data_IF_472255372419
#
_entry.id   IF_472255372419
#
_cell.length_a   1.000
_cell.length_b   1.000
_cell.length_c   1.000
_cell.angle_alpha   90.00
_cell.angle_beta   90.00
_cell.angle_gamma   90.00
#
_symmetry.space_group_name_H-M   'P 1'
#
loop_
_entity.id
_entity.type
_entity.pdbx_description
1 polymer ?
#
# COMPACT_ATOMS: atom_id res chain seq x y z
N UNK A 1 17.37 40.33 15.11
CA UNK A 1 16.06 40.34 14.39
C UNK A 1 17.49 41.16 12.84
N UNK A 2 18.02 42.14 13.03
CA UNK A 2 18.28 43.04 11.90
C UNK A 2 19.56 41.88 11.19
N UNK A 3 20.39 41.35 12.04
CA UNK A 3 21.23 40.50 12.18
C UNK A 3 21.55 39.24 11.32
N UNK A 4 20.48 38.33 11.75
CA UNK A 4 20.00 37.36 11.23
C UNK A 4 19.19 37.33 9.98
N UNK A 5 18.76 38.40 9.48
CA UNK A 5 18.10 38.79 8.74
C UNK A 5 19.09 39.14 7.35
N UNK A 6 20.60 39.76 7.63
CA UNK A 6 21.49 39.94 7.11
C UNK A 6 22.09 38.95 6.70
N UNK A 7 22.17 38.11 7.63
CA UNK A 7 23.22 36.59 7.21
C UNK A 7 22.72 35.94 6.71
N UNK A 8 21.08 35.36 6.37
CA UNK A 8 19.94 35.04 5.60
C UNK A 8 20.41 35.25 4.35
N UNK A 9 20.35 36.95 4.06
CA UNK A 9 20.31 37.41 2.64
C UNK A 9 21.66 36.79 2.26
N UNK A 10 23.16 37.41 2.91
CA UNK A 10 24.11 37.04 2.60
C UNK A 10 24.18 35.20 2.47
N UNK A 11 23.58 34.66 2.51
CA UNK A 11 23.38 33.02 2.87
C UNK A 11 22.95 32.70 1.28
N UNK A 12 21.88 33.20 1.25
CA UNK A 12 20.80 33.17 0.03
C UNK A 12 21.51 33.67 -1.40
N UNK A 13 21.87 34.72 -1.52
CA UNK A 13 23.06 35.36 -2.20
C UNK A 13 24.10 34.35 -2.66
N UNK A 14 24.93 33.45 -1.90
CA UNK A 14 25.39 32.54 -2.85
C UNK A 14 25.30 31.83 -3.91
N UNK A 15 23.79 31.08 -3.34
CA UNK A 15 22.81 30.28 -4.29
C UNK A 15 22.98 31.11 -6.02
N UNK A 16 22.71 32.43 -5.99
CA UNK A 16 22.43 33.31 -6.98
C UNK A 16 23.71 33.58 -8.00
N UNK A 17 25.11 33.26 -7.13
CA UNK A 17 26.27 33.57 -7.68
C UNK A 17 26.97 32.00 -8.06
N UNK A 18 26.12 30.66 -7.76
CA UNK A 18 26.53 29.61 -7.64
C UNK A 18 25.34 28.90 -7.91
N UNK A 19 24.35 29.21 -9.15
CA UNK A 19 23.37 28.10 -9.44
C UNK A 19 23.13 26.83 -9.92
N UNK A 20 25.00 26.32 -10.16
CA UNK A 20 25.04 24.71 -10.16
C UNK A 20 25.63 24.06 -8.96
N UNK A 21 25.55 24.74 -7.82
CA UNK A 21 25.73 23.93 -6.35
C UNK A 21 24.39 23.56 -6.16
N UNK A 22 23.56 24.82 -5.81
CA UNK A 22 21.85 24.98 -5.66
C UNK A 22 21.39 23.79 -6.43
N UNK A 23 21.57 23.60 -7.71
CA UNK A 23 20.87 22.59 -8.89
C UNK A 23 21.49 21.29 -8.42
N UNK A 24 22.91 20.64 -7.78
CA UNK A 24 23.15 19.71 -7.35
C UNK A 24 22.54 18.86 -6.42
N UNK A 25 22.60 20.23 -5.02
CA UNK A 25 21.88 20.41 -3.90
C UNK A 25 20.38 19.49 -3.96
N UNK A 26 19.65 20.22 -4.96
CA UNK A 26 18.12 19.90 -5.25
C UNK A 26 18.17 18.85 -5.57
N UNK A 27 18.64 18.58 -6.75
CA UNK A 27 18.68 17.38 -7.69
C UNK A 27 18.74 15.92 -6.25
N UNK A 28 20.06 16.54 -5.75
CA UNK A 28 20.32 15.18 -4.55
C UNK A 28 19.03 14.65 -3.58
N UNK A 29 18.53 16.17 -3.08
CA UNK A 29 17.13 16.38 -2.46
C UNK A 29 15.93 15.64 -2.72
N UNK A 30 15.86 15.82 -4.05
CA UNK A 30 14.58 15.18 -5.13
C UNK A 30 14.65 13.91 -5.34
N UNK A 31 16.14 13.67 -5.68
CA UNK A 31 16.18 12.18 -6.29
C UNK A 31 15.67 11.04 -5.04
N UNK A 32 16.66 11.36 -3.95
CA UNK A 32 16.99 11.02 -2.29
C UNK A 32 15.05 10.85 -1.99
N UNK A 33 14.54 12.00 -2.15
CA UNK A 33 12.88 11.88 -2.19
C UNK A 33 11.84 10.99 -2.90
N UNK A 34 12.15 11.23 -4.18
CA UNK A 34 12.04 10.84 -5.45
C UNK A 34 11.74 9.10 -5.04
N UNK A 35 12.84 8.94 -5.08
CA UNK A 35 13.26 7.30 -4.95
C UNK A 35 12.53 6.69 -3.63
N UNK A 36 12.40 6.90 -2.45
CA UNK A 36 11.47 6.75 -1.76
C UNK A 36 10.46 6.71 -1.29
N UNK A 37 9.72 7.96 -2.02
CA UNK A 37 8.11 7.72 -2.36
C UNK A 37 7.97 6.63 -3.33
N UNK A 38 8.67 6.46 -4.62
CA UNK A 38 8.05 5.76 -5.39
C UNK A 38 7.82 4.26 -4.96
N UNK A 39 9.00 3.94 -4.24
CA UNK A 39 9.13 2.70 -3.69
C UNK A 39 8.12 2.63 -3.05
N UNK A 40 7.93 3.32 -2.30
CA UNK A 40 6.46 3.41 -0.90
C UNK A 40 5.44 3.25 -1.55
N UNK A 41 4.91 4.18 -2.47
CA UNK A 41 3.85 3.93 -3.51
C UNK A 41 3.23 2.90 -3.60
N UNK A 42 4.22 2.26 -4.70
CA UNK A 42 4.77 0.26 -5.10
C UNK A 42 3.83 -0.43 -4.10
N UNK A 43 5.04 -0.16 -2.89
CA UNK A 43 5.07 -1.26 -1.96
C UNK A 43 3.28 -1.29 -1.49
N UNK A 44 2.89 -0.15 -0.68
CA UNK A 44 1.93 0.61 -0.54
C UNK A 44 0.45 -0.38 -1.16
N UNK A 45 0.74 -0.07 -2.61
CA UNK A 45 -0.16 -0.74 -3.71
C UNK A 45 -0.23 -2.15 -3.69
N UNK A 46 1.17 -2.51 -3.84
CA UNK A 46 1.32 -4.08 -3.25
C UNK A 46 0.46 -4.82 -2.20
N UNK A 47 0.85 -4.18 -1.35
CA UNK A 47 0.19 -4.55 -0.03
C UNK A 47 -0.82 -4.65 -0.13
N UNK A 48 -1.98 -3.25 -0.63
CA UNK A 48 -3.23 -3.36 -0.63
C UNK A 48 -4.15 -4.42 -2.01
N UNK A 49 -3.48 -4.48 -2.50
CA UNK A 49 -3.76 -5.61 -3.62
C UNK A 49 -3.38 -7.00 -2.23
N UNK A 50 -2.68 -7.07 -2.10
CA UNK A 50 -2.66 -8.56 -1.26
C UNK A 50 -3.46 -8.72 -0.60
N UNK A 51 -3.94 -7.88 0.35
CA UNK A 51 -5.05 -7.70 1.50
C UNK A 51 -6.30 -7.97 0.92
N UNK A 52 -6.52 -7.07 -0.10
CA UNK A 52 -7.87 -7.92 -1.05
C UNK A 52 -8.03 -8.80 -1.48
N UNK A 53 -7.02 -9.25 -1.81
CA UNK A 53 -6.68 -10.82 -2.62
C UNK A 53 -6.86 -11.89 -1.20
N UNK A 54 -6.59 -11.55 -0.14
CA UNK A 54 -6.46 -12.49 0.59
C UNK A 54 -7.79 -12.09 1.39
N UNK A 55 -8.39 -11.17 1.65
CA UNK A 55 -9.31 -11.42 2.26
C UNK A 55 -11.06 -11.82 1.72
N UNK A 56 -10.46 -12.12 0.08
CA UNK A 56 -11.55 -13.03 -0.73
C UNK A 56 -11.54 -14.10 -0.64
N UNK A 57 -10.57 -14.65 -0.39
CA UNK A 57 -9.99 -16.04 0.01
C UNK A 57 -10.59 -16.68 1.28
N UNK A 58 -11.48 -16.10 1.93
CA UNK A 58 -11.41 -15.81 3.60
C UNK A 58 -10.86 -16.01 4.07
N UNK A 59 -9.75 -15.43 4.42
CA UNK A 59 -8.42 -15.56 4.92
C UNK A 59 -8.30 -16.18 6.04
N UNK A 60 -7.96 -16.96 6.23
CA UNK A 60 -7.27 -17.92 7.77
C UNK A 60 -7.62 -18.02 8.88
N UNK A 61 -8.29 -16.91 9.16
CA UNK A 61 -8.51 -16.03 10.12
C UNK A 61 -10.17 -16.67 10.65
N UNK A 62 -10.74 -17.41 9.56
CA UNK A 62 -11.70 -17.94 10.16
C UNK A 62 -12.30 -19.84 9.20
N UNK A 63 -12.40 -20.65 10.36
CA UNK A 63 -12.75 -21.84 10.37
C UNK A 63 -13.79 -21.75 9.09
N UNK A 64 -13.12 -22.96 8.10
CA UNK A 64 -14.24 -23.71 6.90
C UNK A 64 -13.86 -24.76 6.41
N UNK A 65 -15.30 -25.65 6.33
CA UNK A 65 -15.87 -26.73 5.69
C UNK A 65 -15.68 -26.79 4.20
N UNK A 66 -14.75 -27.55 3.63
CA UNK A 66 -14.61 -27.79 2.03
C UNK A 66 -14.84 -29.21 1.94
N UNK A 67 -15.32 -29.89 0.63
CA UNK A 67 -15.01 -31.31 0.34
C UNK A 67 -13.82 -31.70 0.07
N UNK A 68 -14.26 -32.61 0.28
CA UNK A 68 -13.28 -33.93 0.88
C UNK A 68 -12.04 -33.55 -0.19
N UNK A 69 -11.99 -33.90 -1.52
CA UNK A 69 -11.15 -33.61 -2.76
C UNK A 69 -11.08 -32.18 -3.10
N UNK A 70 -11.66 -31.24 -2.31
CA UNK A 70 -11.86 -29.85 -3.46
C UNK A 70 -13.01 -29.62 -4.03
N UNK A 71 -13.68 -30.66 -4.34
CA UNK A 71 -15.14 -30.72 -5.10
C UNK A 71 -16.15 -30.35 -4.36
N UNK A 72 -17.06 -29.17 -5.19
CA UNK A 72 -18.46 -29.18 -4.90
C UNK A 72 -19.56 -29.88 -4.31
N UNK A 73 -20.10 -29.68 -3.11
CA UNK A 73 -20.99 -30.83 -2.57
C UNK A 73 -22.42 -30.23 -2.16
N UNK A 74 -23.51 -30.75 -2.18
CA UNK A 74 -24.65 -30.57 -2.22
C UNK A 74 -24.60 -29.19 -0.91
N UNK A 75 -26.20 -28.56 -0.88
CA UNK A 75 -26.31 -27.71 -0.54
C UNK A 75 -27.14 -28.41 0.55
N UNK A 76 -27.92 -29.48 0.46
CA UNK A 76 -28.12 -30.12 1.59
C UNK A 76 -27.78 -30.23 2.75
N UNK A 77 -26.39 -30.50 2.55
CA UNK A 77 -25.42 -30.43 3.30
C UNK A 77 -25.32 -29.55 4.73
N UNK A 78 -25.52 -27.81 3.72
CA UNK A 78 -25.75 -26.71 4.70
C UNK A 78 -26.25 -26.86 5.11
N UNK A 79 -27.93 -26.97 5.18
CA UNK A 79 -29.11 -27.04 5.49
C UNK A 79 -29.09 -27.75 7.11
N UNK A 80 -28.52 -29.33 6.74
CA UNK A 80 -28.95 -30.08 7.63
C UNK A 80 -27.77 -29.66 8.95
N UNK A 81 -26.33 -29.40 8.93
CA UNK A 81 -25.38 -28.24 9.23
C UNK A 81 -25.94 -27.02 10.14
N UNK A 82 -26.34 -26.40 9.62
CA UNK A 82 -27.72 -25.06 10.63
C UNK A 82 -28.35 -25.74 11.17
N UNK A 83 -29.20 -27.14 10.68
CA UNK A 83 -30.13 -27.77 11.83
C UNK A 83 -29.84 -28.27 13.07
N UNK A 84 -28.09 -28.86 12.64
CA UNK A 84 -27.83 -29.61 13.92
C UNK A 84 -26.80 -28.63 14.56
N UNK A 85 -27.36 -26.81 14.32
CA UNK A 85 -26.36 -26.00 15.39
C UNK A 85 -24.99 -25.35 14.80
N UNK A 86 -24.68 -25.78 13.88
CA UNK A 86 -23.63 -25.19 13.14
C UNK A 86 -23.68 -23.50 12.37
N UNK A 87 -22.84 -22.68 12.96
CA UNK A 87 -23.42 -21.20 12.49
C UNK A 87 -22.23 -21.16 11.19
N UNK A 88 -23.11 -21.94 10.08
CA UNK A 88 -22.12 -22.08 8.86
C UNK A 88 -23.05 -20.99 7.91
N UNK A 89 -22.04 -20.79 6.74
CA UNK A 89 -22.46 -19.53 5.79
C UNK A 89 -21.91 -20.03 4.71
N UNK A 90 -22.92 -20.49 3.39
CA UNK A 90 -22.19 -21.05 1.93
C UNK A 90 -21.60 -20.00 0.99
N UNK A 91 -20.74 -21.12 0.23
CA UNK A 91 -20.16 -19.99 -0.81
C UNK A 91 -19.59 -21.02 -2.31
N UNK A 92 -20.28 -20.48 -3.09
CA UNK A 92 -20.09 -20.96 -4.43
C UNK A 92 -19.53 -20.20 -5.21
N UNK A 93 -18.00 -20.79 -5.81
CA UNK A 93 -16.93 -20.23 -6.04
C UNK A 93 -16.83 -21.09 -7.35
N UNK A 94 -16.69 -20.15 -9.06
CA UNK A 94 -16.61 -20.63 -10.22
C UNK A 94 -16.14 -19.70 -11.06
N UNK A 95 -15.80 -19.88 -12.20
CA UNK A 95 -15.37 -18.87 -13.44
C UNK A 95 -16.20 -18.35 -14.22
N UNK A 96 -16.64 -17.27 -14.52
CA UNK A 96 -17.21 -16.44 -16.05
C UNK A 96 -16.55 -16.10 -17.04
N UNK A 97 -17.06 -16.15 -18.34
CA UNK A 97 -16.12 -15.35 -19.26
C UNK A 97 -16.87 -14.35 -19.29
N UNK A 98 -16.70 -13.36 -19.78
CA UNK A 98 -17.16 -12.11 -19.98
C UNK A 98 -16.22 -11.06 -20.83
N UNK A 99 -17.18 -11.33 -22.25
CA UNK A 99 -15.97 -10.68 -23.27
C UNK A 99 -15.00 -10.86 -23.88
N UNK A 100 -14.68 -12.25 -23.36
CA UNK A 100 -13.79 -13.14 -23.31
C UNK A 100 -12.18 -12.75 -22.79
N UNK A 101 -12.99 -12.59 -21.23
CA UNK A 101 -12.19 -12.31 -20.16
C UNK A 101 -12.48 -12.94 -19.11
N UNK A 102 -11.87 -13.78 -18.46
CA UNK A 102 -12.05 -14.74 -17.30
C UNK A 102 -12.62 -14.01 -15.97
N UNK A 103 -13.25 -13.93 -15.17
CA UNK A 103 -13.55 -13.55 -14.03
C UNK A 103 -13.63 -14.47 -12.87
N UNK A 104 -13.50 -14.34 -11.56
CA UNK A 104 -14.20 -14.97 -10.63
C UNK A 104 -15.38 -14.56 -10.24
N UNK A 105 -16.52 -15.91 -9.72
CA UNK A 105 -17.60 -15.36 -9.39
C UNK A 105 -17.78 -15.80 -8.02
N UNK A 106 -18.35 -15.44 -7.26
CA UNK A 106 -18.22 -15.74 -6.03
C UNK A 106 -19.75 -15.97 -5.86
N UNK A 107 -20.51 -16.80 -4.97
CA UNK A 107 -22.17 -16.39 -4.49
C UNK A 107 -21.70 -16.95 -3.43
N UNK A 108 -22.63 -15.96 -2.46
CA UNK A 108 -22.76 -15.50 -0.93
C UNK A 108 -23.97 -15.41 -0.17
N UNK A 109 -24.57 -16.01 0.53
CA UNK A 109 -25.52 -15.32 1.32
C UNK A 109 -25.29 -14.42 2.49
N UNK A 110 -25.67 -13.49 2.49
CA UNK A 110 -25.58 -12.12 3.12
C UNK A 110 -25.98 -12.68 4.71
N UNK A 111 -27.11 -13.15 4.71
CA UNK A 111 -27.69 -13.21 6.10
C UNK A 111 -27.24 -14.18 7.09
N UNK A 112 -26.46 -15.32 6.99
CA UNK A 112 -25.75 -16.15 7.79
C UNK A 112 -24.27 -15.93 7.42
N UNK A 113 -23.87 -14.71 6.94
CA UNK A 113 -22.30 -14.44 6.64
C UNK A 113 -21.89 -14.04 8.25
N UNK A 114 -20.99 -14.83 8.73
CA UNK A 114 -19.89 -13.80 9.75
C UNK A 114 -19.76 -12.46 9.97
N UNK A 115 -19.78 -11.71 10.50
CA UNK A 115 -19.72 -10.22 10.50
C UNK A 115 -17.80 -10.03 10.54
N UNK A 116 -17.30 -10.94 11.11
CA UNK A 116 -16.06 -11.31 11.78
C UNK A 116 -14.88 -11.52 10.17
N UNK A 117 -15.96 -11.97 9.08
CA UNK A 117 -15.24 -11.99 7.50
C UNK A 117 -14.86 -10.46 6.68
N UNK A 118 -13.86 -10.31 7.28
CA UNK A 118 -13.28 -8.45 7.03
C UNK A 118 -13.55 -8.58 5.52
N UNK A 119 -14.24 -9.19 4.63
CA UNK A 119 -14.24 -8.91 3.18
C UNK A 119 -14.99 -9.51 2.49
N UNK A 120 -16.16 -10.10 3.25
CA UNK A 120 -17.39 -9.51 3.06
C UNK A 120 -17.79 -8.34 2.40
N UNK A 121 -18.34 -8.28 1.12
CA UNK A 121 -18.64 -6.33 1.01
C UNK A 121 -19.83 -6.29 2.15
N UNK A 122 -19.17 -5.12 2.81
CA UNK A 122 -20.35 -4.43 3.90
C UNK A 122 -21.45 -4.17 3.25
N UNK A 123 -22.31 -5.02 2.79
CA UNK A 123 -23.98 -5.13 2.40
C UNK A 123 -24.57 -4.32 3.81
N UNK A 124 -24.53 -3.10 3.17
CA UNK A 124 -25.45 -2.21 3.99
C UNK A 124 -27.23 -2.65 3.91
N UNK A 125 -27.62 -2.70 5.19
CA UNK A 125 -28.93 -2.96 5.18
C UNK A 125 -29.83 -2.63 4.38
N UNK A 126 -30.00 -0.89 3.64
CA UNK A 126 -30.82 -0.82 2.46
C UNK A 126 -30.55 -1.76 0.85
N UNK A 127 -28.83 -2.25 0.88
CA UNK A 127 -28.41 -2.64 -0.33
C UNK A 127 -28.98 -4.54 -0.52
N UNK A 128 -28.98 -5.00 0.62
CA UNK A 128 -29.33 -6.77 1.08
C UNK A 128 -30.29 -6.93 0.66
N UNK A 129 -31.92 -6.19 -0.37
CA UNK A 129 -32.84 -6.42 -0.64
C UNK A 129 -32.63 -6.58 -2.24
N UNK A 130 -32.42 -5.13 -2.51
CA UNK A 130 -31.54 -5.03 -4.00
C UNK A 130 -31.04 -6.74 -4.41
N UNK A 131 -29.85 -6.81 -3.61
CA UNK A 131 -29.01 -7.90 -3.60
C UNK A 131 -29.57 -9.95 -3.65
N UNK A 132 -30.32 -9.66 -2.80
CA UNK A 132 -31.05 -10.80 -2.63
C UNK A 132 -32.36 -11.10 -3.78
N UNK A 133 -32.87 -9.99 -4.03
CA UNK A 133 -34.25 -9.83 -4.74
C UNK A 133 -34.08 -9.89 -6.24
N UNK A 134 -34.43 -11.04 -7.44
CA UNK A 134 -34.22 -10.98 -8.38
C UNK A 134 -34.87 -9.55 -9.34
N UNK A 135 -33.46 -9.10 -10.21
CA UNK A 135 -32.81 -9.91 -11.00
C UNK A 135 -31.27 -9.51 -10.31
N UNK A 136 -31.53 -9.19 -9.17
CA UNK A 136 -29.84 -9.32 -8.02
C UNK A 136 -29.26 -7.91 -9.05
N UNK A 137 -28.32 -8.02 -8.10
CA UNK A 137 -27.03 -7.00 -8.30
C UNK A 137 -25.54 -7.53 -7.85
N UNK A 138 -24.53 -7.32 -9.40
CA UNK A 138 -23.38 -8.29 -9.06
C UNK A 138 -22.52 -6.78 -8.49
N UNK A 139 -22.15 -7.03 -7.37
CA UNK A 139 -21.05 -6.24 -6.72
C UNK A 139 -19.60 -6.63 -7.38
N UNK A 140 -18.96 -5.34 -7.94
CA UNK A 140 -17.38 -4.95 -8.27
C UNK A 140 -16.66 -4.35 -8.01
N UNK A 141 -15.17 -4.61 -8.16
CA UNK A 141 -14.67 -3.39 -8.00
C UNK A 141 -14.50 -2.72 -9.36
N UNK A 142 -13.84 -1.20 -8.54
CA UNK A 142 -13.97 0.13 -9.56
C UNK A 142 -13.28 -0.41 -10.80
N UNK A 143 -11.86 -0.91 -10.62
CA UNK A 143 -11.12 -1.40 -11.32
C UNK A 143 -11.74 -2.31 -12.76
N UNK A 144 -12.44 -3.28 -12.22
CA UNK A 144 -13.14 -4.34 -12.91
C UNK A 144 -14.03 -3.92 -13.86
N UNK A 145 -15.15 -2.62 -13.35
CA UNK A 145 -16.06 -1.75 -14.27
C UNK A 145 -15.08 -1.23 -15.55
N UNK A 146 -14.17 -0.37 -14.88
CA UNK A 146 -13.43 0.20 -15.72
C UNK A 146 -12.34 -0.81 -16.92
N UNK A 147 -12.26 -1.58 -16.63
CA UNK A 147 -11.63 -3.17 -17.13
C UNK A 147 -12.44 -3.81 -18.80
N UNK A 148 -13.83 -3.44 -18.00
CA UNK A 148 -14.77 -4.21 -18.87
C UNK A 148 -15.26 -2.58 -19.60
N UNK A 149 -14.98 -1.49 -19.59
CA UNK A 149 -15.51 -0.08 -20.06
C UNK A 149 -17.13 0.28 -19.91
N UNK A 150 -17.76 -0.68 -18.79
CA UNK A 150 -19.13 -0.64 -18.43
C UNK A 150 -19.16 0.73 -17.78
N UNK A 151 -20.35 1.13 -17.87
CA UNK A 151 -20.74 2.01 -16.66
C UNK A 151 -20.93 1.19 -15.90
N UNK A 152 -21.40 2.06 -13.90
CA UNK A 152 -22.55 1.29 -13.25
C UNK A 152 -23.70 1.57 -13.55
N UNK A 153 -24.61 -0.01 -13.50
CA UNK A 153 -25.91 -0.30 -13.53
C UNK A 153 -26.08 -1.07 -14.91
N UNK A 154 -24.89 -1.00 -15.67
CA UNK A 154 -24.67 -1.43 -17.12
C UNK A 154 -25.20 -3.25 -16.93
N UNK A 155 -25.08 -3.83 -17.83
CA UNK A 155 -25.14 -4.96 -17.88
C UNK A 155 -24.52 -5.45 -18.99
N UNK A 156 -23.43 -6.24 -18.75
CA UNK A 156 -22.64 -7.07 -19.76
C UNK A 156 -23.58 -7.82 -20.77
N UNK A 157 -23.05 -7.74 -21.80
CA UNK A 157 -23.41 -8.35 -23.46
C UNK A 157 -23.37 -9.93 -23.41
N UNK A 158 -23.70 -10.70 -23.78
CA UNK A 158 -23.74 -12.04 -23.90
C UNK A 158 -24.32 -13.05 -22.83
N UNK A 159 -24.02 -12.46 -21.51
CA UNK A 159 -24.27 -13.30 -20.20
C UNK A 159 -25.52 -12.71 -19.76
N UNK A 160 -26.65 -13.18 -19.34
CA UNK A 160 -27.55 -12.42 -18.21
C UNK A 160 -27.30 -12.06 -17.04
N UNK A 161 -26.07 -11.17 -17.18
CA UNK A 161 -25.84 -10.87 -15.64
C UNK A 161 -26.98 -10.01 -15.22
N UNK A 162 -27.47 -9.88 -13.78
CA UNK A 162 -27.85 -8.75 -12.96
C UNK A 162 -26.73 -7.14 -12.87
N UNK A 163 -27.69 -5.95 -12.95
CA UNK A 163 -26.54 -5.10 -12.88
C UNK A 163 -25.68 -5.03 -12.01
N UNK A 164 -24.58 -4.29 -12.83
CA UNK A 164 -23.22 -4.05 -12.04
C UNK A 164 -23.26 -2.84 -10.80
N UNK A 165 -23.02 -3.20 -9.88
CA UNK A 165 -22.69 -2.09 -8.85
C UNK A 165 -21.40 -1.90 -7.87
N UNK A 166 -21.13 -0.80 -8.31
CA UNK A 166 -19.34 -0.65 -7.22
C UNK A 166 -19.67 -1.13 -5.86
N UNK A 167 -18.28 -1.93 -5.69
CA UNK A 167 -18.19 -2.19 -4.37
C UNK A 167 -16.63 -1.90 -3.87
N UNK A 168 -15.90 -0.44 -3.68
CA UNK A 168 -14.71 -0.16 -3.19
C UNK A 168 -13.53 -1.65 -2.83
N UNK A 169 -14.30 -2.20 -1.93
CA UNK A 169 -13.34 -3.04 -0.81
C UNK A 169 -13.10 -4.27 -1.82
N UNK A 170 -14.16 -4.61 -2.66
CA UNK A 170 -13.77 -6.19 -3.81
C UNK A 170 -12.39 -5.70 -4.48
N UNK A 171 -11.87 -7.07 -4.55
CA UNK A 171 -10.51 -7.44 -5.60
C UNK A 171 -10.78 -7.26 -7.02
N UNK A 172 -10.03 -6.34 -7.75
CA UNK A 172 -10.34 -6.66 -8.91
C UNK A 172 -10.25 -7.91 -9.37
N UNK A 173 -11.21 -8.12 -10.23
CA UNK A 173 -11.38 -9.53 -11.34
C UNK A 173 -12.59 -10.29 -10.61
N UNK A 174 -13.33 -9.89 -9.45
CA UNK A 174 -13.96 -10.63 -8.63
C UNK A 174 -15.05 -10.00 -8.75
N UNK A 175 -16.51 -11.30 -9.12
CA UNK A 175 -17.96 -10.47 -9.18
C UNK A 175 -18.54 -11.33 -8.00
N UNK A 176 -19.38 -10.57 -7.41
CA UNK A 176 -20.01 -11.38 -6.14
C UNK A 176 -21.62 -10.86 -6.10
N UNK A 177 -22.32 -12.42 -6.28
CA UNK A 177 -23.93 -11.99 -6.34
C UNK A 177 -23.83 -13.16 -5.32
N UNK A 178 -25.96 -12.71 -5.28
CA UNK A 178 -26.32 -13.63 -4.52
C UNK A 178 -25.77 -15.54 -4.55
N UNK A 179 -26.19 -16.40 -3.97
CA UNK A 179 -25.51 -17.17 -4.17
C UNK A 179 -26.46 -18.51 -5.14
N UNK A 180 -27.92 -17.83 -5.06
CA UNK A 180 -28.91 -18.85 -5.93
C UNK A 180 -28.80 -17.93 -7.43
N UNK A 181 -28.21 -16.73 -7.59
CA UNK A 181 -27.94 -16.34 -8.94
C UNK A 181 -26.23 -16.96 -9.33
N UNK A 182 -25.21 -17.29 -8.01
CA UNK A 182 -24.15 -18.08 -8.61
C UNK A 182 -24.41 -19.13 -9.42
N UNK A 183 -25.42 -19.68 -8.69
CA UNK A 183 -26.03 -21.69 -9.00
C UNK A 183 -26.35 -21.19 -10.29
N UNK A 184 -27.02 -20.46 -11.19
CA UNK A 184 -28.01 -20.05 -12.41
C UNK A 184 -26.27 -19.97 -13.00
N UNK A 185 -25.44 -18.86 -13.09
CA UNK A 185 -24.72 -18.78 -13.96
C UNK A 185 -23.62 -19.19 -13.92
N UNK A 186 -23.09 -20.50 -13.06
CA UNK A 186 -22.28 -21.35 -13.01
C UNK A 186 -22.74 -23.03 -13.81
N UNK A 187 -24.26 -22.88 -13.77
CA UNK A 187 -25.17 -24.06 -14.18
C UNK A 187 -24.36 -24.92 -13.15
N UNK A 188 -24.17 -25.20 -11.86
CA UNK A 188 -24.38 -25.68 -10.75
C UNK A 188 -25.53 -25.50 -9.83
N UNK A 189 -27.07 -25.85 -10.12
CA UNK A 189 -27.98 -25.86 -9.15
C UNK A 189 -27.64 -26.84 -8.09
N UNK A 190 -27.96 -26.51 -6.90
CA UNK A 190 -27.34 -26.89 -5.30
C UNK A 190 -26.58 -27.19 -5.18
N UNK A 191 -25.41 -26.66 -5.36
CA UNK A 191 -23.79 -27.12 -5.63
C UNK A 191 -23.35 -26.24 -4.34
N UNK A 192 -22.49 -26.20 -3.45
CA UNK A 192 -21.79 -25.06 -2.77
C UNK A 192 -20.06 -25.83 -3.36
N UNK A 193 -19.33 -24.50 -2.88
CA UNK A 193 -17.75 -24.76 -2.66
C UNK A 193 -17.51 -24.81 -1.54
N UNK A 194 -17.80 -24.48 -0.59
CA UNK A 194 -17.25 -24.47 0.58
C UNK A 194 -18.30 -23.64 1.70
N UNK A 195 -18.21 -23.94 3.14
CA UNK A 195 -18.76 -23.21 4.01
C UNK A 195 -18.00 -22.47 5.08
N UNK A 196 -18.15 -21.10 5.17
CA UNK A 196 -17.85 -20.57 6.43
C UNK A 196 -18.22 -20.57 7.58
N UNK A 197 -16.76 -21.03 8.51
CA UNK A 197 -17.34 -20.78 9.79
C UNK A 197 -17.53 -19.58 10.69
N UNK A 198 -18.98 -19.16 11.37
CA UNK A 198 -18.91 -18.43 12.47
C UNK A 198 -18.77 -18.58 13.60
N UNK A 199 -18.89 -17.29 14.21
CA UNK A 199 -18.66 -17.69 16.07
C UNK A 199 -20.00 -17.71 16.65
N UNK A 200 -20.26 -18.92 17.03
CA UNK A 200 -21.71 -19.30 17.93
C UNK A 200 -21.24 -20.24 18.97
N UNK A 201 -21.38 -19.50 20.26
CA UNK A 201 -21.17 -20.04 21.59
C UNK A 201 -22.61 -21.40 22.07
N UNK A 202 -22.55 -22.60 20.94
CA UNK A 202 -23.80 -23.19 21.07
C UNK A 202 -23.10 -24.67 21.22
N UNK A 203 -24.01 -25.70 21.49
CA UNK A 203 -23.90 -27.08 21.34
C UNK A 203 -23.92 -27.15 20.32
N UNK A 204 -23.30 -27.86 19.32
CA UNK A 204 -22.66 -28.26 17.80
C UNK A 204 -22.85 -30.06 18.05
N UNK A 205 -24.04 -30.54 16.90
CA UNK A 205 -23.56 -32.12 16.65
C UNK A 205 -22.00 -32.08 16.41
N UNK A 206 -21.21 -33.41 16.57
CA UNK A 206 -20.13 -33.97 15.94
C UNK A 206 -20.66 -33.54 14.22
N UNK A 207 -19.25 -33.55 13.56
CA UNK A 207 -19.17 -32.85 12.40
C UNK A 207 -19.71 -34.27 11.38
N UNK A 208 -19.11 -35.22 12.06
CA UNK A 208 -19.04 -37.17 11.31
C UNK A 208 -20.30 -37.18 11.36
N UNK A 209 -20.82 -36.94 12.60
CA UNK A 209 -22.90 -37.47 12.74
C UNK A 209 -23.65 -36.99 11.49
N UNK A 210 -23.00 -35.57 11.01
CA UNK A 210 -24.28 -34.65 10.06
C UNK A 210 -23.89 -34.77 8.61
N UNK A 211 -22.28 -34.52 8.15
CA UNK A 211 -21.49 -34.61 6.93
C UNK A 211 -20.98 -35.84 6.56
N UNK A 212 -20.84 -37.06 7.76
CA UNK A 212 -20.25 -38.14 7.31
C UNK A 212 -18.60 -37.79 7.09
N UNK A 213 -18.19 -38.20 5.80
CA UNK A 213 -16.51 -38.06 5.67
C UNK A 213 -16.87 -37.42 4.44
N UNK A 214 -18.08 -36.50 3.48
CA UNK A 214 -17.83 -35.58 2.97
C UNK A 214 -17.20 -34.50 2.98
N UNK A 215 -17.00 -33.88 3.71
CA UNK A 215 -16.61 -32.48 4.68
C UNK A 215 -15.31 -32.56 5.66
N UNK A 216 -14.51 -32.30 5.08
CA UNK A 216 -13.16 -31.43 5.88
C UNK A 216 -13.28 -30.45 6.23
N UNK A 217 -13.06 -30.01 7.95
CA UNK A 217 -12.77 -28.96 8.58
C UNK A 217 -11.30 -28.59 8.21
N UNK A 218 -11.69 -27.02 7.77
CA UNK A 218 -9.94 -26.33 7.79
C UNK A 218 -10.23 -25.57 9.04
N UNK A 219 -9.06 -25.73 10.07
CA UNK A 219 -8.80 -24.50 10.98
C UNK A 219 -8.49 -22.92 10.56
N UNK A 220 -8.27 -22.49 11.72
CA UNK A 220 -8.39 -21.08 11.30
C UNK A 220 -6.65 -20.78 11.24
N UNK A 221 -6.16 -21.44 11.78
CA UNK A 221 -4.41 -21.39 12.41
C UNK A 221 -4.03 -22.70 11.66
N UNK A 222 -4.14 -23.15 10.30
CA UNK A 222 -3.52 -23.78 9.67
C UNK A 222 -3.01 -23.60 9.09
N UNK A 223 -1.74 -23.11 9.33
CA UNK A 223 -0.36 -22.21 8.54
C UNK A 223 -0.48 -22.76 6.93
N UNK A 224 -1.49 -22.09 6.46
CA UNK A 224 -1.51 -21.99 4.93
C UNK A 224 -0.21 -21.90 4.37
N UNK A 225 0.60 -22.26 3.45
CA UNK A 225 1.52 -21.93 2.94
C UNK A 225 1.63 -20.54 2.47
N UNK A 226 0.22 -20.31 2.44
CA UNK A 226 -0.13 -19.34 1.07
C UNK A 226 0.39 -17.90 2.29
N UNK A 227 0.23 -18.00 3.88
CA UNK A 227 0.09 -17.35 5.00
C UNK A 227 2.08 -17.23 4.97
N UNK A 228 2.83 -17.60 4.96
CA UNK A 228 4.04 -17.64 4.93
C UNK A 228 4.89 -17.12 3.57
N UNK A 229 3.90 -17.21 2.68
CA UNK A 229 3.98 -16.37 1.36
C UNK A 229 3.97 -15.18 1.64
N UNK A 230 2.98 -14.95 2.05
CA UNK A 230 2.51 -13.11 2.42
C UNK A 230 3.61 -12.81 3.52
N UNK A 231 3.62 -13.30 4.61
CA UNK A 231 4.24 -12.75 5.20
C UNK A 231 5.75 -12.44 4.78
N UNK A 232 6.25 -13.77 4.57
CA UNK A 232 7.77 -13.15 3.27
C UNK A 232 7.95 -12.41 2.48
N UNK A 233 6.30 -12.13 1.98
CA UNK A 233 6.39 -10.90 0.63
C UNK A 233 6.10 -9.57 1.41
N UNK A 234 5.36 -9.35 2.82
CA UNK A 234 5.42 -8.07 3.52
C UNK A 234 6.59 -8.07 4.12
N UNK A 235 7.70 -8.93 4.62
CA UNK A 235 8.65 -9.11 5.17
C UNK A 235 10.01 -8.20 3.92
N UNK A 236 9.93 -8.96 2.60
CA UNK A 236 10.58 -8.57 1.64
C UNK A 236 10.20 -7.24 0.94
N UNK A 237 8.80 -6.49 0.72
CA UNK A 237 8.77 -4.93 0.99
C UNK A 237 9.27 -4.08 1.75
N UNK A 238 9.18 -4.60 3.22
CA UNK A 238 9.65 -3.67 4.13
C UNK A 238 11.05 -3.33 4.24
N UNK A 239 12.04 -4.60 3.76
CA UNK A 239 13.02 -4.26 3.59
C UNK A 239 13.23 -3.48 2.18
N UNK A 240 12.76 -3.83 0.73
CA UNK A 240 13.19 -2.90 0.15
C UNK A 240 12.51 -0.76 0.37
N UNK A 241 11.73 -0.77 1.07
CA UNK A 241 11.49 0.39 1.86
C UNK A 241 12.24 0.76 2.59
N UNK A 242 13.31 -0.04 3.50
CA UNK A 242 14.43 0.34 4.36
C UNK A 242 15.57 0.75 3.59
N UNK A 243 15.89 -0.27 3.00
CA UNK A 243 17.16 0.20 1.61
C UNK A 243 16.98 1.00 0.86
N UNK A 244 15.71 1.50 0.20
CA UNK A 244 15.26 2.69 -0.36
C UNK A 244 15.41 4.07 0.32
N UNK A 245 15.09 3.68 1.72
CA UNK A 245 15.51 4.92 2.80
C UNK A 245 16.91 5.20 2.81
N UNK A 246 17.33 3.86 3.12
CA UNK A 246 19.15 3.91 3.31
C UNK A 246 19.89 4.71 2.37
N UNK A 247 19.26 4.06 1.13
CA UNK A 247 20.03 4.82 -0.07
C UNK A 247 19.55 6.46 -0.02
N UNK A 248 18.36 6.91 -0.09
CA UNK A 248 17.81 8.02 -0.35
C UNK A 248 18.86 9.47 0.89
N UNK A 249 18.59 8.52 2.59
CA UNK A 249 19.54 8.99 3.12
C UNK A 249 21.04 9.35 2.63
N UNK A 250 22.01 8.25 1.94
CA UNK A 250 23.52 7.90 1.84
C UNK A 250 23.61 9.54 0.59
N UNK A 251 22.55 9.99 -0.41
CA UNK A 251 22.01 10.58 -1.41
C UNK A 251 22.52 11.80 -0.94
N UNK A 252 20.92 12.12 -0.12
CA UNK A 252 21.09 13.31 1.24
C UNK A 252 22.48 13.76 1.81
N UNK A 253 23.52 12.50 2.29
CA UNK A 253 24.02 13.42 3.20
C UNK A 253 25.22 13.74 2.13
N UNK A 254 25.76 13.30 0.74
CA UNK A 254 26.67 13.45 0.03
C UNK A 254 26.33 14.89 -0.22
N UNK A 255 24.92 15.08 -0.86
CA UNK A 255 24.50 16.23 -1.45
C UNK A 255 24.77 17.06 -0.39
N UNK A 256 24.42 17.52 0.59
CA UNK A 256 24.22 17.84 1.90
C UNK A 256 25.97 18.28 2.12
N UNK A 257 26.70 17.31 2.59
CA UNK A 257 28.30 17.66 2.41
C UNK A 257 28.76 18.58 1.50
N UNK A 258 28.76 17.91 0.13
CA UNK A 258 29.42 18.46 -0.71
C UNK A 258 28.88 19.88 -1.00
N UNK A 259 27.76 20.37 -0.80
CA UNK A 259 27.30 21.91 -0.49
C UNK A 259 27.80 22.54 0.57
N UNK A 260 28.10 22.00 1.66
CA UNK A 260 28.65 22.58 2.90
C UNK A 260 29.91 22.68 3.26
N UNK A 261 30.95 21.78 2.07
CA UNK A 261 32.20 22.37 1.90
C UNK A 261 32.32 23.17 1.13
N UNK A 262 31.57 23.51 0.09
CA UNK A 262 31.85 24.48 -0.99
C UNK A 262 31.64 25.90 -0.23
N UNK A 263 30.85 25.93 1.30
CA UNK A 263 30.49 27.45 1.54
C UNK A 263 31.30 27.44 2.40
N UNK A 264 32.05 26.52 2.87
CA UNK A 264 33.03 26.50 4.25
C UNK A 264 34.27 28.18 4.26
N UNK A 265 34.37 28.48 2.88
CA UNK A 265 34.91 30.00 3.19
C UNK A 265 34.33 30.65 3.61
N UNK A 266 32.69 30.91 3.31
CA UNK A 266 31.78 31.71 3.29
C UNK A 266 31.42 32.25 4.91
N UNK A 267 31.28 30.90 5.34
CA UNK A 267 31.17 30.49 6.84
C UNK A 267 31.87 31.00 7.73
N UNK A 268 33.33 30.84 7.37
CA UNK A 268 34.58 31.68 8.28
C UNK A 268 34.39 33.14 8.46
N UNK A 269 34.39 33.56 7.06
CA UNK A 269 34.12 34.88 6.61
C UNK A 269 33.18 35.78 7.65
N UNK A 270 31.96 34.83 7.38
CA UNK A 270 30.92 34.99 8.78
C UNK A 270 31.07 35.16 9.92
N UNK A 271 31.60 34.35 10.26
CA UNK A 271 32.36 34.27 12.18
C UNK A 271 33.39 35.54 12.40
N UNK A 272 34.26 35.24 11.32
CA UNK A 272 35.34 36.87 11.63
C UNK A 272 34.40 37.88 11.44
N UNK A 273 33.21 38.21 10.87
CA UNK A 273 32.97 39.52 11.25
C UNK A 273 31.98 39.48 12.61
N UNK A 274 32.29 38.51 13.15
CA UNK A 274 30.93 38.73 14.57
C UNK A 274 29.86 38.25 14.62
N UNK A 275 29.42 37.34 13.50
CA UNK A 275 27.90 36.21 13.70
C UNK A 275 28.38 35.03 14.67
N UNK A 276 27.56 34.76 15.85
CA UNK A 276 27.78 33.63 16.60
C UNK A 276 27.79 32.42 16.13
N UNK A 277 28.33 31.50 16.16
CA UNK A 277 27.67 30.11 15.89
C UNK A 277 26.67 29.34 15.91
N UNK A 278 25.84 29.96 16.93
CA UNK A 278 24.81 29.46 17.44
C UNK A 278 23.70 29.81 16.39
N UNK A 279 24.18 31.48 16.02
CA UNK A 279 22.92 31.86 14.94
C UNK A 279 23.29 31.60 13.40
N UNK A 280 24.74 31.29 13.38
CA UNK A 280 24.94 30.77 11.84
C UNK A 280 23.80 29.05 11.39
N UNK A 281 24.38 28.36 12.57
CA UNK A 281 23.95 27.23 12.58
C UNK A 281 22.34 27.36 12.77
N UNK A 282 21.41 28.22 13.56
CA UNK A 282 20.08 28.69 13.16
C UNK A 282 19.70 29.19 11.81
N UNK A 283 20.29 29.58 11.27
CA UNK A 283 20.19 29.98 9.48
C UNK A 283 20.77 29.16 8.74
N UNK A 284 21.54 28.27 8.84
CA UNK A 284 21.49 26.90 8.04
C UNK A 284 20.56 26.05 8.12
N UNK A 285 19.71 25.71 9.38
CA UNK A 285 19.06 24.75 9.48
C UNK A 285 17.76 25.19 8.84
N UNK A 286 17.49 26.57 8.89
CA UNK A 286 16.60 27.09 8.95
C UNK A 286 16.12 27.03 7.02
N UNK A 287 17.72 27.30 6.65
CA UNK A 287 17.79 27.36 4.97
C UNK A 287 17.45 25.99 4.51
N UNK A 288 18.26 24.87 5.51
CA UNK A 288 17.88 23.82 4.71
C UNK A 288 16.86 22.87 5.00
N UNK A 289 16.32 23.14 6.28
CA UNK A 289 14.31 23.11 6.01
C UNK A 289 13.85 23.44 4.82
N UNK A 290 14.06 24.83 4.76
CA UNK A 290 12.97 25.31 3.73
C UNK A 290 13.34 24.50 2.24
N UNK A 291 15.00 24.37 2.07
CA UNK A 291 15.21 23.94 0.73
C UNK A 291 14.64 22.50 0.91
N UNK A 292 14.81 21.77 1.45
CA UNK A 292 14.44 20.26 2.10
C UNK A 292 12.61 19.84 1.58
N UNK A 293 12.15 20.64 2.18
CA UNK A 293 10.96 21.02 2.02
C UNK A 293 10.14 21.47 0.95
N UNK A 294 11.06 22.52 0.02
CA UNK A 294 10.93 22.51 -1.41
C UNK A 294 10.86 21.20 -2.14
N UNK A 295 11.86 20.56 -2.13
CA UNK A 295 12.72 19.52 -2.93
C UNK A 295 11.71 18.53 -2.57
N UNK A 296 11.62 18.02 -1.45
CA UNK A 296 10.42 17.16 -1.14
C UNK A 296 8.96 16.99 -1.44
N UNK A 297 8.70 18.26 -1.74
CA UNK A 297 7.17 18.50 -2.84
C UNK A 297 7.53 17.95 -3.88
N UNK A 298 8.30 18.52 -4.67
CA UNK A 298 8.61 17.92 -6.19
C UNK A 298 9.36 16.27 -6.30
N UNK A 299 10.04 16.15 -5.26
CA UNK A 299 10.62 14.47 -4.90
C UNK A 299 9.30 13.53 -5.00
N UNK A 300 8.17 14.37 -4.01
CA UNK A 300 7.01 13.45 -4.25
C UNK A 300 6.55 13.47 -5.36
N UNK A 301 6.06 14.25 -6.21
CA UNK A 301 5.34 13.96 -7.11
C UNK A 301 6.39 13.79 -7.94
N UNK A 302 7.56 13.73 -8.40
CA UNK A 302 8.37 12.76 -9.52
C UNK A 302 8.05 11.53 -9.27
N UNK A 303 8.15 10.88 -7.56
CA UNK A 303 8.05 9.83 -7.41
C UNK A 303 6.82 9.30 -7.72
N UNK A 304 5.58 9.86 -7.42
CA UNK A 304 4.36 9.23 -7.95
C UNK A 304 4.36 8.92 -9.58
N UNK A 305 5.08 9.82 -10.28
CA UNK A 305 5.04 9.55 -11.70
C UNK A 305 5.83 8.63 -11.98
N UNK A 306 6.89 8.58 -11.26
CA UNK A 306 7.61 7.20 -11.48
C UNK A 306 7.07 5.90 -11.04
N UNK A 307 6.28 6.04 -10.00
CA UNK A 307 5.70 4.91 -9.49
C UNK A 307 3.99 4.03 -10.28
N UNK A 308 3.73 5.60 -11.23
CA UNK A 308 2.74 5.52 -12.14
C UNK A 308 3.29 5.00 -13.15
N UNK A 309 4.53 5.35 -13.29
CA UNK A 309 4.70 4.81 -15.10
C UNK A 309 5.21 3.01 -14.55
N UNK A 310 6.08 2.80 -13.67
CA UNK A 310 6.58 1.52 -13.24
C UNK A 310 4.60 0.63 -12.89
N UNK A 311 3.92 1.45 -12.73
CA UNK A 311 2.84 0.32 -11.98
C UNK A 311 2.28 -0.71 -13.17
N UNK A 312 1.90 -0.63 -14.36
CA UNK A 312 1.73 -1.76 -15.16
C UNK A 312 2.72 -3.07 -15.81
N UNK A 313 4.00 -2.58 -15.45
CA UNK A 313 5.00 -3.71 -15.40
C UNK A 313 4.93 -4.83 -14.08
N UNK A 314 4.92 -3.81 -13.35
CA UNK A 314 5.03 -4.79 -11.45
C UNK A 314 3.23 -5.38 -11.61
N UNK A 315 2.29 -4.61 -12.14
CA UNK A 315 1.21 -5.16 -11.91
C UNK A 315 1.24 -6.83 -12.80
N UNK A 316 1.68 -6.61 -14.31
CA UNK A 316 1.54 -7.64 -15.15
C UNK A 316 2.48 -8.87 -14.43
N UNK A 317 3.80 -8.21 -13.58
CA UNK A 317 4.91 -9.08 -13.30
C UNK A 317 4.47 -10.11 -12.16
N UNK A 318 3.05 -9.59 -10.96
CA UNK A 318 2.11 -9.91 -10.11
C UNK A 318 1.51 -11.12 -10.82
N UNK A 319 0.91 -10.15 -11.71
CA UNK A 319 -0.60 -10.95 -12.42
C UNK A 319 0.03 -12.82 -12.64
N UNK A 320 1.41 -12.76 -13.38
CA UNK A 320 1.88 -13.95 -14.13
C UNK A 320 2.47 -14.71 -13.06
N UNK A 321 2.84 -13.69 -11.62
CA UNK A 321 3.31 -15.05 -10.58
C UNK A 321 2.22 -15.54 -9.66
N UNK A 322 1.30 -14.96 -9.22
CA UNK A 322 0.53 -14.83 -8.50
C UNK A 322 -1.26 -14.70 -8.63
N UNK A 323 -1.21 -15.06 -9.95
CA UNK A 323 -2.46 -14.76 -10.64
C UNK A 323 -3.31 -13.41 -9.62
N UNK A 324 -3.08 -12.65 -9.07
CA UNK A 324 -3.51 -10.99 -8.72
C UNK A 324 -3.89 -10.28 -9.69
N UNK A 325 -5.11 -9.78 -9.55
CA UNK A 325 -5.36 -8.51 -10.20
C UNK A 325 -4.97 -7.25 -9.85
N UNK A 326 -4.54 -6.11 -10.17
CA UNK A 326 -3.50 -5.10 -9.07
C UNK A 326 -4.10 -4.22 -10.10
N UNK A 327 -4.84 -3.04 -9.82
CA UNK A 327 -5.38 -2.07 -9.86
C UNK A 327 -4.26 -1.32 -10.69
N UNK A 328 -4.69 -0.61 -11.68
CA UNK A 328 -3.79 0.06 -12.79
C UNK A 328 -3.52 1.33 -12.14
N UNK A 329 -4.11 1.87 -10.59
CA UNK A 329 -4.58 3.34 -10.73
C UNK A 329 -3.73 3.76 -8.92
N UNK A 330 -3.01 4.42 -9.02
CA UNK A 330 -2.36 4.49 -7.72
C UNK A 330 -3.20 5.81 -6.90
N UNK A 331 -4.04 4.95 -6.02
CA UNK A 331 -4.38 6.05 -4.97
C UNK A 331 -3.77 6.53 -3.66
N UNK A 332 -3.73 7.87 -3.60
CA UNK A 332 -3.14 8.68 -2.97
C UNK A 332 -3.62 8.97 -1.66
N UNK A 333 -3.39 8.72 -0.39
CA UNK A 333 -3.74 8.82 0.73
C UNK A 333 -2.99 10.24 1.38
N UNK A 334 -4.09 11.02 2.08
CA UNK A 334 -3.34 12.37 2.10
C UNK A 334 -2.26 12.18 3.40
N UNK A 335 -2.15 11.26 4.33
CA UNK A 335 -1.31 10.41 4.96
C UNK A 335 0.37 10.72 4.24
N UNK A 336 0.07 9.84 3.09
CA UNK A 336 1.69 9.48 2.19
C UNK A 336 2.25 10.86 2.16
N UNK A 337 1.41 12.00 1.73
CA UNK A 337 2.34 13.26 1.54
C UNK A 337 2.68 13.78 2.40
N UNK A 338 2.04 13.95 4.07
CA UNK A 338 2.67 14.22 5.37
C UNK A 338 3.83 13.55 5.79
N UNK A 339 3.77 11.98 5.33
CA UNK A 339 4.93 11.04 5.57
C UNK A 339 6.33 11.66 5.00
N UNK A 340 6.12 11.56 3.51
CA UNK A 340 7.34 11.50 2.65
C UNK A 340 7.53 13.45 2.86
N UNK A 341 6.90 14.43 3.33
CA UNK A 341 7.40 15.65 3.80
C UNK A 341 8.21 15.60 4.86
N UNK A 342 7.73 15.04 5.51
CA UNK A 342 8.62 14.56 7.02
C UNK A 342 9.40 13.66 7.17
N UNK A 343 9.79 13.06 6.58
CA UNK A 343 10.94 12.08 6.34
C UNK A 343 12.10 12.72 5.01
N UNK A 344 11.29 13.73 4.31
CA UNK A 344 12.73 14.35 3.44
C UNK A 344 13.13 15.65 4.48
N UNK A 345 11.81 16.04 5.64
CA UNK A 345 12.80 16.97 6.40
C UNK A 345 13.49 16.47 7.44
N UNK A 346 13.64 15.74 8.04
CA UNK A 346 13.96 14.87 9.13
C UNK A 346 15.33 13.77 8.33
N UNK A 347 15.51 13.23 7.81
CA UNK A 347 16.07 12.84 6.64
C UNK A 347 17.36 13.77 6.55
N UNK A 348 16.90 15.34 5.23
CA UNK A 348 17.69 16.20 5.78
C UNK A 348 18.36 16.68 7.32
N UNK A 349 17.96 17.10 7.81
CA UNK A 349 18.60 17.00 9.30
C UNK A 349 19.49 16.49 9.82
N UNK A 350 18.85 14.58 9.76
CA UNK A 350 20.16 13.71 10.35
C UNK A 350 20.96 13.71 9.29
N UNK A 351 21.27 13.58 7.98
CA UNK A 351 22.28 13.58 7.31
C UNK A 351 23.39 15.55 7.55
N UNK A 352 22.52 16.50 7.57
CA UNK A 352 22.88 18.05 7.74
C UNK A 352 23.82 17.78 9.23
N UNK A 353 23.60 16.48 10.32
CA UNK A 353 24.12 16.49 11.63
C UNK A 353 25.46 16.98 11.59
N UNK A 354 25.85 16.16 10.88
CA UNK A 354 27.51 15.93 11.09
C UNK A 354 28.33 17.25 10.40
N UNK A 355 27.48 18.11 9.61
CA UNK A 355 27.84 18.88 8.58
C UNK A 355 27.98 19.92 9.46
N UNK A 356 26.54 20.19 10.67
CA UNK A 356 26.39 21.64 10.89
C UNK A 356 26.91 21.00 12.67
N UNK A 357 27.35 20.01 12.77
CA UNK A 357 28.04 20.05 14.14
C UNK A 357 30.00 20.50 13.71
N UNK A 358 30.55 20.38 12.37
CA UNK A 358 31.80 20.85 11.66
C UNK A 358 31.44 22.22 12.19
N UNK A 359 30.03 23.15 11.42
CA UNK A 359 30.18 24.68 11.17
C UNK A 359 30.18 24.81 12.47
N UNK A 360 29.97 24.23 13.98
CA UNK A 360 30.19 24.95 15.50
C UNK A 360 31.88 24.99 15.68
N UNK A 361 31.98 23.86 15.70
CA UNK A 361 33.48 23.44 15.30
C UNK A 361 34.72 24.29 14.89
N UNK A 362 34.35 25.01 13.80
CA UNK A 362 35.28 25.88 12.97
C UNK A 362 36.11 26.33 13.66
N UNK A 363 37.49 26.52 13.23
CA UNK A 363 38.32 27.87 13.87
C UNK A 363 38.40 28.76 13.53
N UNK A 364 38.09 29.87 14.13
CA UNK A 364 38.59 30.87 13.80
C UNK A 364 40.17 31.56 13.21
N UNK A 365 41.08 30.66 13.61
CA UNK A 365 42.35 31.07 13.28
C UNK A 365 43.27 30.27 12.35
N UNK A 366 42.63 29.24 11.68
CA UNK A 366 43.60 28.15 11.06
C UNK A 366 43.52 28.67 9.75
N UNK A 367 43.36 29.93 9.08
CA UNK A 367 43.61 30.44 8.37
C UNK A 367 45.55 31.15 8.20
N UNK A 368 45.60 31.15 9.22
CA UNK A 368 47.05 31.90 9.85
C UNK A 368 47.87 31.13 10.09
N UNK A 369 47.61 29.76 10.07
CA UNK A 369 48.36 28.35 10.36
C UNK A 369 47.93 27.15 9.64
N UNK A 370 48.53 27.18 7.86
CA UNK A 370 48.86 26.11 7.21
C UNK A 370 48.54 24.31 7.56
N UNK A 371 49.67 24.23 8.67
CA UNK A 371 50.13 23.37 8.99
C UNK A 371 49.18 22.84 10.16
N UNK A 372 48.37 23.71 10.85
CA UNK A 372 47.42 23.07 12.22
C UNK A 372 46.38 22.47 11.84
N UNK A 373 46.12 21.71 10.38
CA UNK A 373 44.91 20.97 10.40
C UNK A 373 45.89 19.19 9.60
N UNK A 374 47.31 19.06 9.87
CA UNK A 374 47.71 17.87 10.22
C UNK A 374 47.40 17.10 11.53
N UNK A 375 47.21 17.96 12.79
CA UNK A 375 46.79 17.53 13.80
C UNK A 375 45.71 17.29 14.71
N UNK A 376 44.51 17.88 13.51
CA UNK A 376 43.42 17.94 14.02
C UNK A 376 42.60 16.80 13.16
N UNK A 377 43.22 15.79 12.57
CA UNK A 377 42.58 14.47 12.26
C UNK A 377 42.94 12.85 12.55
#
# INVERSE_FOLDING_TARGET
>A
MKRALWTLAVLLSHWRRHPMQLVTLLIGLISATALWSGVQALNQQARFSYDRAAALFGGTRTAMLVGRDGASFPQQLFIDLRRAGWPVSPILEGRIQIDGRSFRLMGIEPVTLPAQVGSAPAIGKADLQPFMTPPGVVLVAPETLSDLKLAEGARPGGAVLPPLRVQPELAPGVLVVDIGIAQDLLKMPGQLSRLLIGNANGKRAPLESVAGQQLRLIAPNAESDLERLTDSFHLNLTAFGLLSFLVGLFIVNSAIGLAFEQRLPVLRTLRACGVSARMLNAVLVIELVSLAFAAGLVGLVCGYFIAAALLPDVAASLRGLYGAQIPGQLTLKPQWWLAGIAISVVGALVAAATSLTKALRLPLLATAQPYAWQTAQ
#
